data_IF_856950015084
#
_entry.id   IF_856950015084
#
_cell.length_a   1.000
_cell.length_b   1.000
_cell.length_c   1.000
_cell.angle_alpha   90.00
_cell.angle_beta   90.00
_cell.angle_gamma   90.00
#
_symmetry.space_group_name_H-M   'P 1'
#
loop_
_entity.id
_entity.type
_entity.pdbx_description
1 polymer ?
#
# COMPACT_ATOMS: atom_id res chain seq x y z
N UNK A 1 14.51 -20.89 0.55
CA UNK A 1 15.42 -19.38 0.45
C UNK A 1 14.92 -19.00 2.01
N UNK A 2 15.91 -18.81 2.86
CA UNK A 2 15.61 -18.89 4.16
C UNK A 2 14.95 -17.02 4.63
N UNK A 3 13.66 -17.31 5.07
CA UNK A 3 13.40 -16.51 5.60
C UNK A 3 13.22 -15.08 6.34
N UNK A 4 14.35 -13.95 5.30
CA UNK A 4 15.27 -12.87 5.74
C UNK A 4 14.13 -11.98 6.37
N UNK A 5 14.09 -11.60 7.98
CA UNK A 5 14.04 -10.48 8.65
C UNK A 5 13.38 -9.62 8.13
N UNK A 6 12.07 -9.53 7.66
CA UNK A 6 11.90 -7.61 7.54
C UNK A 6 13.22 -7.25 8.25
N UNK A 7 13.71 -6.03 7.24
CA UNK A 7 14.34 -4.82 7.86
C UNK A 7 13.54 -3.94 9.38
N UNK A 8 14.52 -4.14 10.50
CA UNK A 8 13.84 -4.08 12.17
C UNK A 8 13.10 -2.96 11.77
N UNK A 9 13.33 -2.16 11.24
CA UNK A 9 11.87 -0.68 10.64
C UNK A 9 10.95 -1.15 10.41
N UNK A 10 10.70 -2.65 9.30
CA UNK A 10 9.23 -2.50 9.03
C UNK A 10 8.39 -3.80 9.74
N UNK A 11 8.85 -4.31 10.75
CA UNK A 11 8.67 -5.34 11.78
C UNK A 11 7.61 -4.02 12.24
N UNK A 12 6.39 -4.41 12.26
CA UNK A 12 5.11 -3.66 12.90
C UNK A 12 4.70 -2.25 12.53
N UNK A 13 5.27 -2.62 10.74
CA UNK A 13 4.67 -1.29 10.22
C UNK A 13 3.32 -0.85 9.99
N UNK A 14 3.21 0.11 10.44
CA UNK A 14 1.19 0.45 10.71
C UNK A 14 0.85 1.75 9.45
N UNK A 15 -0.13 1.28 8.38
CA UNK A 15 -0.72 2.19 7.80
C UNK A 15 -1.96 2.77 8.36
N UNK A 16 -2.02 4.36 8.18
CA UNK A 16 -3.34 4.80 8.55
C UNK A 16 -4.00 5.19 7.53
N UNK A 17 -4.67 4.62 7.29
CA UNK A 17 -6.05 4.35 6.11
C UNK A 17 -7.01 5.75 6.48
N UNK A 18 -7.45 6.44 5.67
CA UNK A 18 -8.13 7.57 5.52
C UNK A 18 -9.52 7.24 5.34
N UNK A 19 -10.25 7.03 6.77
CA UNK A 19 -11.78 6.40 6.25
C UNK A 19 -12.94 7.26 5.37
N UNK A 20 -12.14 8.51 4.73
CA UNK A 20 -12.67 9.87 4.33
C UNK A 20 -12.16 10.71 3.61
N UNK A 21 -12.09 10.67 2.11
CA UNK A 21 -11.02 11.60 1.18
C UNK A 21 -11.38 12.31 1.06
N UNK A 22 -12.53 13.67 1.78
CA UNK A 22 -13.07 14.69 1.60
C UNK A 22 -11.89 15.80 2.47
N UNK A 23 -11.61 16.69 1.96
CA UNK A 23 -10.04 17.66 2.25
C UNK A 23 -9.36 17.22 2.85
N UNK A 24 -8.72 16.04 2.23
CA UNK A 24 -7.75 14.60 2.61
C UNK A 24 -6.31 15.43 3.21
N UNK A 25 -5.66 16.33 2.24
CA UNK A 25 -4.78 17.12 2.51
C UNK A 25 -4.37 17.70 3.77
N UNK A 26 -5.53 18.70 3.88
CA UNK A 26 -5.72 19.52 5.42
C UNK A 26 -5.35 18.28 6.33
N UNK A 27 -6.82 17.17 6.30
CA UNK A 27 -6.53 16.50 7.49
C UNK A 27 -5.59 15.40 7.61
N UNK A 28 -4.79 15.30 7.09
CA UNK A 28 -3.38 14.58 6.54
C UNK A 28 -2.14 15.56 7.11
N UNK A 29 -2.03 16.78 6.94
CA UNK A 29 -1.13 17.70 7.26
C UNK A 29 -1.47 17.54 8.67
N UNK A 30 -2.58 17.57 9.54
CA UNK A 30 -3.18 17.92 10.74
C UNK A 30 -2.82 16.90 11.49
N UNK A 31 -2.57 15.40 11.25
CA UNK A 31 -2.00 14.39 11.39
C UNK A 31 -0.66 14.56 11.82
N UNK A 32 0.36 14.60 10.89
CA UNK A 32 1.50 14.54 11.01
C UNK A 32 1.68 15.87 11.59
N UNK A 33 1.16 16.66 11.69
CA UNK A 33 1.76 18.09 12.67
C UNK A 33 1.34 17.59 14.12
N UNK A 34 0.08 16.63 14.63
CA UNK A 34 -0.68 16.35 15.43
C UNK A 34 0.53 15.39 16.13
N UNK A 35 1.35 14.67 15.30
CA UNK A 35 2.36 13.72 16.14
C UNK A 35 3.61 14.54 16.43
N UNK A 36 4.16 15.68 15.42
CA UNK A 36 4.93 16.64 16.47
C UNK A 36 4.72 17.59 17.14
N UNK A 37 3.12 17.73 16.86
CA UNK A 37 2.99 18.66 18.40
C UNK A 37 2.93 17.81 19.31
N UNK A 38 2.16 16.60 19.64
CA UNK A 38 2.24 15.85 20.99
C UNK A 38 3.72 15.17 21.18
N UNK A 39 4.59 15.51 20.42
CA UNK A 39 6.44 15.01 20.88
C UNK A 39 6.72 16.01 21.29
N UNK A 40 6.68 17.13 21.07
CA UNK A 40 6.90 18.72 21.74
C UNK A 40 6.23 18.80 22.74
N UNK A 41 5.43 18.31 23.13
CA UNK A 41 4.68 18.96 24.36
C UNK A 41 4.88 18.00 25.55
N UNK A 42 5.21 16.04 25.18
CA UNK A 42 5.32 15.86 26.10
C UNK A 42 7.33 15.96 26.24
N UNK A 43 8.24 16.37 25.22
CA UNK A 43 9.13 16.39 25.73
C UNK A 43 9.43 18.46 26.91
N UNK A 44 8.01 19.10 26.18
CA UNK A 44 8.07 20.04 27.04
C UNK A 44 8.04 20.17 28.54
N UNK A 45 6.88 19.21 28.75
CA UNK A 45 6.28 18.50 30.33
C UNK A 45 7.65 17.92 30.64
N UNK A 46 8.28 17.17 30.08
CA UNK A 46 8.93 16.83 30.76
C UNK A 46 10.40 17.35 31.13
N UNK A 47 10.40 17.98 30.34
CA UNK A 47 11.81 19.85 31.31
C UNK A 47 11.01 20.38 32.07
N UNK A 48 9.76 20.75 32.08
CA UNK A 48 9.34 21.25 33.06
C UNK A 48 9.25 20.80 34.01
N UNK A 49 9.15 19.24 34.41
CA UNK A 49 9.05 18.63 35.76
C UNK A 49 10.63 18.33 36.09
N UNK A 50 11.49 18.70 35.71
CA UNK A 50 12.76 18.92 36.01
C UNK A 50 13.39 19.57 36.48
N UNK A 51 12.61 21.30 36.40
CA UNK A 51 12.86 22.53 37.03
C UNK A 51 11.79 22.35 38.21
N UNK A 52 11.07 21.55 38.05
CA UNK A 52 9.96 21.73 39.21
C UNK A 52 10.05 20.46 40.22
N UNK A 53 11.54 19.71 40.30
CA UNK A 53 11.67 19.06 41.52
C UNK A 53 11.71 19.02 42.45
N UNK A 54 11.79 20.21 43.29
CA UNK A 54 11.72 20.60 44.63
C UNK A 54 10.47 20.07 45.16
N UNK A 55 9.47 20.41 44.32
CA UNK A 55 7.96 20.39 44.45
C UNK A 55 6.89 19.09 43.83
N UNK A 56 7.76 18.70 42.91
CA UNK A 56 7.08 17.35 42.53
C UNK A 56 7.75 15.75 43.18
N UNK A 57 6.84 14.94 44.02
CA UNK A 57 7.16 13.42 44.42
C UNK A 57 8.01 12.91 43.29
N UNK A 58 9.16 12.35 44.39
CA UNK A 58 10.44 11.72 44.00
C UNK A 58 10.32 10.06 42.93
N UNK A 59 9.04 10.01 43.22
CA UNK A 59 8.42 8.69 42.35
C UNK A 59 7.98 9.38 41.00
N UNK A 60 7.32 10.63 40.75
CA UNK A 60 6.93 11.10 39.54
C UNK A 60 8.24 11.74 38.79
N UNK A 61 9.25 12.45 39.76
CA UNK A 61 10.24 12.73 39.08
C UNK A 61 11.05 11.86 38.65
N UNK A 62 11.41 10.35 39.06
CA UNK A 62 12.13 9.34 38.32
C UNK A 62 11.32 8.68 37.47
N UNK A 63 10.21 8.61 37.25
CA UNK A 63 9.59 8.47 36.09
C UNK A 63 9.81 9.46 34.68
N UNK A 64 10.05 10.79 35.19
CA UNK A 64 9.65 11.41 34.30
C UNK A 64 10.93 12.08 33.44
N UNK A 65 12.39 11.56 34.42
CA UNK A 65 13.71 11.68 34.43
C UNK A 65 13.93 10.23 33.42
N UNK A 66 13.71 9.52 33.31
CA UNK A 66 13.95 8.68 32.54
C UNK A 66 13.86 8.37 31.16
N UNK A 67 11.88 9.19 31.20
CA UNK A 67 11.16 8.91 30.00
C UNK A 67 12.16 10.02 28.95
N UNK A 68 13.06 11.52 29.87
CA UNK A 68 13.06 12.77 28.78
C UNK A 68 14.08 11.93 27.90
N UNK A 69 15.20 10.98 28.02
CA UNK A 69 16.39 10.62 26.74
C UNK A 69 14.93 10.19 26.00
N UNK A 70 13.91 9.73 25.75
CA UNK A 70 13.30 8.93 25.08
C UNK A 70 12.13 9.79 24.02
N UNK A 71 11.97 11.10 25.14
CA UNK A 71 11.01 11.94 24.55
C UNK A 71 11.93 13.16 23.44
N UNK A 72 13.29 13.26 24.02
CA UNK A 72 13.67 14.00 23.26
C UNK A 72 14.17 13.12 21.99
N UNK A 73 14.58 12.14 22.14
CA UNK A 73 15.13 10.94 20.84
C UNK A 73 14.10 11.01 19.79
N UNK A 74 12.79 10.51 20.02
CA UNK A 74 11.46 10.62 19.73
C UNK A 74 10.86 12.07 18.56
N UNK A 75 11.54 12.59 19.75
CA UNK A 75 10.60 14.12 19.00
C UNK A 75 12.05 14.76 17.95
N UNK A 76 13.57 14.90 18.19
CA UNK A 76 14.30 14.70 17.37
C UNK A 76 14.42 14.35 15.99
N UNK A 77 13.91 12.65 16.16
CA UNK A 77 14.04 11.77 14.97
C UNK A 77 12.93 12.14 14.32
N UNK A 78 11.51 12.72 14.83
CA UNK A 78 10.48 12.59 13.98
C UNK A 78 10.50 14.11 13.10
N UNK A 79 10.80 15.21 14.03
CA UNK A 79 10.89 16.59 13.22
C UNK A 79 12.20 16.64 12.18
N UNK A 80 13.55 16.26 12.69
CA UNK A 80 14.52 16.33 11.46
C UNK A 80 13.90 15.97 10.03
N UNK A 81 14.37 16.19 9.13
CA UNK A 81 14.18 15.62 7.75
C UNK A 81 14.81 14.59 7.28
N UNK A 82 14.72 13.69 7.56
CA UNK A 82 15.37 12.31 6.97
C UNK A 82 14.47 11.38 6.26
N UNK A 83 15.44 10.59 5.20
CA UNK A 83 14.98 9.89 3.93
C UNK A 83 15.36 9.18 4.56
N UNK A 84 14.87 7.41 4.88
CA UNK A 84 15.92 6.62 5.19
C UNK A 84 14.60 5.28 4.21
N UNK A 85 15.43 4.93 3.42
CA UNK A 85 14.59 4.08 2.26
C UNK A 85 13.09 4.23 1.96
N UNK A 86 13.58 5.65 1.44
CA UNK A 86 12.35 6.60 1.06
C UNK A 86 10.77 5.92 1.82
N UNK A 87 11.43 6.14 3.24
CA UNK A 87 9.92 6.39 4.19
C UNK A 87 10.77 7.80 5.27
N UNK A 88 9.63 8.63 4.78
CA UNK A 88 10.29 10.17 5.37
C UNK A 88 9.77 10.15 6.64
N UNK A 89 10.31 10.81 7.85
CA UNK A 89 9.99 11.31 8.76
C UNK A 89 8.57 12.43 8.88
N UNK A 90 8.10 12.58 10.08
CA UNK A 90 7.00 13.56 10.02
C UNK A 90 7.49 14.32 9.46
N UNK A 91 8.77 15.07 10.03
CA UNK A 91 9.28 16.55 9.81
C UNK A 91 9.52 16.62 8.27
N UNK A 92 10.01 15.49 7.34
CA UNK A 92 10.32 15.50 6.36
C UNK A 92 9.12 15.63 5.15
N UNK A 93 8.08 14.94 5.79
CA UNK A 93 6.87 14.82 4.93
C UNK A 93 5.92 15.92 4.98
N UNK A 94 5.93 16.85 6.71
CA UNK A 94 5.41 18.05 6.39
C UNK A 94 5.83 19.17 5.56
N UNK A 95 7.33 19.10 5.22
CA UNK A 95 8.13 20.12 4.59
C UNK A 95 7.93 19.97 3.00
N UNK A 96 7.71 18.21 2.91
CA UNK A 96 7.48 18.57 1.43
C UNK A 96 6.25 19.07 1.16
N UNK A 97 4.96 18.63 2.12
CA UNK A 97 3.74 19.30 1.27
C UNK A 97 3.46 20.38 1.40
N UNK A 98 4.54 21.47 2.82
CA UNK A 98 4.19 22.83 2.68
C UNK A 98 5.21 23.10 1.45
N UNK A 99 5.81 22.58 0.78
CA UNK A 99 6.54 22.83 -0.72
C UNK A 99 5.79 22.49 -1.59
N UNK A 100 4.84 22.02 -1.47
CA UNK A 100 3.91 21.33 -2.61
C UNK A 100 5.06 19.80 -3.94
N UNK A 101 5.97 19.44 -2.90
CA UNK A 101 6.81 18.25 -3.89
C UNK A 101 5.57 17.74 -4.42
N UNK A 102 6.14 17.09 -5.87
CA UNK A 102 5.53 16.49 -6.52
C UNK A 102 5.41 14.75 -5.76
N UNK A 103 5.99 14.38 -5.24
CA UNK A 103 6.20 12.51 -4.80
C UNK A 103 5.34 13.01 -3.60
N UNK A 104 5.45 14.00 -2.42
CA UNK A 104 3.97 13.96 -1.81
C UNK A 104 2.69 14.58 -1.68
N UNK A 105 2.62 15.39 -2.87
CA UNK A 105 1.22 15.77 -3.23
C UNK A 105 1.01 14.27 -4.55
N UNK A 106 1.29 13.53 -4.98
CA UNK A 106 1.28 11.78 -5.31
C UNK A 106 0.61 10.88 -4.20
N UNK A 107 1.52 10.87 -2.86
CA UNK A 107 1.15 10.29 -1.87
C UNK A 107 -0.05 10.69 -1.25
N UNK A 108 -0.30 12.00 -1.19
CA UNK A 108 -1.97 12.49 -0.29
C UNK A 108 -2.89 11.47 -1.71
N UNK A 109 -2.01 11.81 -2.86
CA UNK A 109 -3.81 11.21 -4.02
C UNK A 109 -3.64 9.63 -3.77
N UNK A 110 -2.45 8.84 -3.41
CA UNK A 110 -3.06 7.49 -3.06
C UNK A 110 -3.89 7.50 -2.09
N UNK A 111 -3.38 7.87 -0.63
CA UNK A 111 -3.95 8.07 0.13
C UNK A 111 -5.58 8.08 0.13
N UNK A 112 -6.18 9.39 -0.83
CA UNK A 112 -7.11 9.60 -1.50
C UNK A 112 -8.13 8.49 -1.96
N UNK A 113 -7.09 7.83 -2.80
CA UNK A 113 -7.44 6.48 -3.33
C UNK A 113 -8.12 5.24 -2.58
N UNK A 114 -6.77 5.33 -1.98
CA UNK A 114 -7.45 3.74 -0.87
C UNK A 114 -8.65 4.58 0.54
N UNK A 115 -8.88 5.93 0.30
CA UNK A 115 -9.89 6.37 1.37
C UNK A 115 -11.33 6.15 0.93
N UNK A 116 -10.99 6.12 -0.83
CA UNK A 116 -12.50 6.13 -1.25
C UNK A 116 -12.65 4.53 -1.57
N UNK A 117 -11.58 3.60 -1.62
CA UNK A 117 -11.45 2.64 -1.61
C UNK A 117 -12.39 2.08 -0.35
N UNK A 118 -11.88 2.94 0.49
CA UNK A 118 -12.60 2.39 2.15
C UNK A 118 -14.22 2.73 2.03
N UNK A 119 -14.38 3.82 1.33
CA UNK A 119 -15.78 4.00 1.31
C UNK A 119 -16.69 3.53 0.60
N UNK A 120 -16.06 1.75 -0.19
CA UNK A 120 -17.08 1.30 -0.91
C UNK A 120 -16.91 1.54 -2.58
N UNK A 121 -16.09 2.56 -3.13
CA UNK A 121 -15.82 3.17 -4.42
C UNK A 121 -14.71 2.01 -4.92
N UNK A 122 -15.06 1.38 -6.51
CA UNK A 122 -14.31 0.64 -6.92
C UNK A 122 -12.98 1.51 -7.49
N UNK A 123 -12.33 0.59 -8.04
CA UNK A 123 -10.89 1.61 -9.02
C UNK A 123 -11.60 2.43 -9.75
N UNK A 124 -12.43 2.17 -10.69
CA UNK A 124 -13.32 2.79 -12.08
C UNK A 124 -14.10 3.75 -11.25
N UNK A 125 -15.19 3.66 -10.12
CA UNK A 125 -15.79 4.51 -9.52
C UNK A 125 -14.90 5.97 -8.99
N UNK A 126 -14.09 5.59 -8.38
CA UNK A 126 -12.86 7.01 -8.51
C UNK A 126 -12.46 8.01 -9.35
N UNK A 127 -12.33 9.21 -8.93
CA UNK A 127 -12.22 10.40 -9.38
C UNK A 127 -10.91 10.06 -10.27
N UNK A 128 -10.78 9.99 -11.93
CA UNK A 128 -10.01 9.89 -13.00
C UNK A 128 -8.58 10.78 -12.68
N UNK A 129 -9.04 11.97 -12.03
CA UNK A 129 -8.12 13.15 -11.84
C UNK A 129 -7.07 12.25 -10.56
N UNK A 130 -7.40 11.60 -10.00
CA UNK A 130 -6.37 11.16 -8.94
C UNK A 130 -5.79 10.37 -9.34
N UNK A 131 -5.55 9.98 -10.57
CA UNK A 131 -4.65 9.00 -10.88
C UNK A 131 -4.03 9.64 -12.26
N UNK A 132 -4.48 10.03 -12.74
CA UNK A 132 -3.94 10.79 -13.92
C UNK A 132 -3.48 12.39 -13.89
N UNK A 133 -4.36 13.14 -13.09
CA UNK A 133 -4.05 14.69 -13.04
C UNK A 133 -2.70 14.83 -12.20
N UNK A 134 -1.88 14.11 -12.03
CA UNK A 134 -0.77 14.83 -11.37
C UNK A 134 0.45 15.46 -12.32
N UNK A 135 1.59 15.42 -11.49
CA UNK A 135 2.62 15.85 -11.75
C UNK A 135 3.83 14.69 -12.32
N UNK A 136 4.26 14.33 -13.34
CA UNK A 136 5.08 12.99 -13.48
C UNK A 136 6.19 13.11 -12.56
N UNK A 137 6.30 12.04 -12.17
CA UNK A 137 7.35 11.60 -10.93
C UNK A 137 8.99 10.57 -11.53
N UNK A 138 9.71 10.52 -11.40
CA UNK A 138 10.59 9.88 -11.63
C UNK A 138 10.54 8.84 -11.54
N UNK A 139 11.26 7.54 -12.48
CA UNK A 139 10.78 6.50 -12.62
C UNK A 139 10.88 5.57 -11.38
N UNK A 140 12.12 5.81 -10.49
CA UNK A 140 12.61 5.25 -9.31
C UNK A 140 11.57 5.84 -8.15
N UNK A 141 11.22 6.83 -8.09
CA UNK A 141 9.90 7.40 -7.27
C UNK A 141 9.23 5.81 -6.49
N UNK A 142 8.97 5.57 -5.40
CA UNK A 142 8.05 4.27 -4.91
C UNK A 142 6.83 4.86 -5.42
N UNK A 143 6.30 6.78 -4.95
CA UNK A 143 4.96 6.61 -5.42
C UNK A 143 4.61 6.68 -6.64
N UNK A 144 5.64 6.71 -7.68
CA UNK A 144 5.27 6.79 -8.83
C UNK A 144 5.13 5.00 -9.59
N UNK A 145 5.38 4.38 -8.93
CA UNK A 145 5.29 2.95 -8.93
C UNK A 145 3.87 2.39 -8.19
N UNK A 146 3.43 2.46 -6.90
CA UNK A 146 2.38 2.46 -6.52
C UNK A 146 1.37 3.33 -6.95
N UNK A 147 1.38 4.62 -7.05
CA UNK A 147 0.31 5.36 -8.23
C UNK A 147 0.33 3.90 -9.47
N UNK A 148 1.18 3.50 -10.20
CA UNK A 148 1.04 2.91 -11.23
C UNK A 148 0.61 1.65 -11.03
N UNK A 149 0.39 1.03 -10.16
CA UNK A 149 -0.52 -0.20 -9.60
C UNK A 149 -1.85 0.04 -9.42
N UNK A 150 -2.18 1.65 -8.75
CA UNK A 150 -3.34 2.09 -8.90
C UNK A 150 -4.19 2.09 -10.35
N UNK A 151 -3.52 2.49 -11.31
CA UNK A 151 -3.60 3.18 -12.61
C UNK A 151 -3.76 1.75 -13.44
N UNK A 152 -3.15 0.54 -13.14
CA UNK A 152 -3.15 -0.98 -13.35
C UNK A 152 -4.82 -1.03 -13.12
N UNK A 153 -5.12 -0.68 -11.68
CA UNK A 153 -6.57 -1.50 -11.15
C UNK A 153 -7.73 -0.86 -11.97
N UNK A 154 -7.41 0.67 -11.86
CA UNK A 154 -8.27 1.31 -12.48
C UNK A 154 -8.76 1.15 -14.10
N UNK A 155 -7.93 0.87 -14.66
CA UNK A 155 -7.68 0.25 -16.06
C UNK A 155 -8.21 -0.93 -16.17
N UNK A 156 -7.94 -2.15 -15.24
CA UNK A 156 -8.83 -3.65 -15.06
C UNK A 156 -9.88 -3.49 -14.88
N UNK A 157 -10.55 -2.70 -13.89
CA UNK A 157 -12.15 -2.47 -13.31
C UNK A 157 -12.82 -1.75 -14.41
N UNK A 158 -12.32 -0.72 -15.17
CA UNK A 158 -12.87 -0.08 -16.08
C UNK A 158 -13.04 -1.11 -17.51
N UNK A 159 -12.76 -1.93 -17.48
CA UNK A 159 -12.37 -2.85 -19.03
C UNK A 159 -11.37 -2.32 -20.18
N UNK A 160 -10.51 -1.71 -19.46
CA UNK A 160 -9.41 -0.95 -20.61
C UNK A 160 -8.51 -1.82 -20.64
N UNK A 161 -8.63 -3.02 -21.81
CA UNK A 161 -7.04 -4.11 -21.92
C UNK A 161 -6.32 -3.48 -22.38
N UNK A 162 -6.14 -2.42 -23.38
CA UNK A 162 -4.92 -2.49 -23.66
C UNK A 162 -4.11 -1.10 -22.80
N UNK A 163 -5.20 -0.41 -21.99
CA UNK A 163 -3.96 0.54 -21.13
C UNK A 163 -3.70 0.18 -19.99
N UNK A 164 -4.60 -1.15 -19.41
CA UNK A 164 -3.93 -2.05 -18.67
C UNK A 164 -2.73 -3.19 -18.53
N UNK A 165 -2.56 -3.46 -19.87
CA UNK A 165 -1.31 -4.05 -20.87
C UNK A 165 -0.43 -3.42 -20.26
N UNK A 166 -0.55 -1.76 -20.86
CA UNK A 166 0.95 -0.79 -20.87
C UNK A 166 0.87 -0.61 -19.40
N UNK A 167 0.00 -0.46 -18.75
CA UNK A 167 0.27 -0.18 -16.95
C UNK A 167 1.25 -1.66 -16.32
N UNK A 168 0.91 -3.15 -16.75
CA UNK A 168 1.44 -3.90 -16.67
C UNK A 168 2.83 -4.14 -16.91
N UNK A 169 2.77 -4.01 -18.60
CA UNK A 169 4.43 -3.92 -19.05
C UNK A 169 5.67 -2.71 -18.28
N UNK A 170 4.75 -1.83 -18.22
CA UNK A 170 5.39 -0.38 -17.22
C UNK A 170 5.45 -0.73 -15.90
N UNK A 171 4.93 -1.61 -14.93
CA UNK A 171 4.95 -1.96 -13.84
C UNK A 171 6.65 -3.26 -13.80
N UNK A 172 5.87 -4.07 -14.69
CA UNK A 172 7.31 -5.07 -15.16
C UNK A 172 8.83 -4.23 -15.50
N UNK A 173 8.61 -3.34 -16.15
CA UNK A 173 9.67 -2.26 -16.36
C UNK A 173 10.35 -1.76 -14.83
N UNK A 174 9.79 -1.36 -13.91
CA UNK A 174 10.19 -1.35 -12.85
C UNK A 174 10.59 -1.43 -11.45
N UNK A 175 10.20 -3.42 -12.01
CA UNK A 175 10.49 -4.66 -10.71
C UNK A 175 11.95 -3.62 -9.72
N UNK A 176 12.91 -3.61 -10.47
CA UNK A 176 14.13 -3.02 -10.41
C UNK A 176 13.95 -1.99 -8.91
N UNK A 177 13.10 -1.47 -9.53
CA UNK A 177 12.84 0.11 -8.23
C UNK A 177 12.19 -0.34 -7.40
N UNK A 178 11.67 -1.97 -7.45
CA UNK A 178 10.76 -1.80 -5.89
C UNK A 178 11.14 -2.54 -5.14
N UNK A 179 10.43 -1.96 -4.14
CA UNK A 179 10.68 -1.97 -2.65
C UNK A 179 10.64 -3.36 -2.40
N UNK A 180 11.39 -4.03 -1.76
CA UNK A 180 11.19 -6.08 -1.17
C UNK A 180 9.43 -6.05 -0.93
N UNK A 181 9.26 -5.38 0.00
CA UNK A 181 8.10 -5.37 0.69
C UNK A 181 6.92 -5.16 -0.51
N UNK A 182 6.78 -4.39 -1.97
CA UNK A 182 5.56 -4.44 -2.42
C UNK A 182 6.01 -5.30 -3.87
N UNK A 183 7.44 -5.93 -4.26
CA UNK A 183 7.64 -6.51 -5.26
C UNK A 183 6.67 -7.51 -5.47
N UNK A 184 6.26 -8.63 -4.37
CA UNK A 184 5.23 -9.83 -4.73
C UNK A 184 4.06 -9.21 -5.17
N UNK A 185 3.56 -8.14 -4.20
CA UNK A 185 1.95 -8.02 -4.65
C UNK A 185 2.19 -7.04 -6.03
N UNK A 186 3.01 -6.36 -6.84
CA UNK A 186 2.95 -6.17 -7.95
C UNK A 186 3.68 -7.15 -8.99
N UNK A 187 3.79 -7.85 -8.54
CA UNK A 187 4.31 -9.51 -9.50
C UNK A 187 2.90 -9.96 -9.55
N UNK A 188 2.40 -10.16 -8.49
CA UNK A 188 1.07 -11.06 -8.59
C UNK A 188 0.10 -10.05 -9.44
N UNK A 189 0.16 -9.02 -9.37
CA UNK A 189 -0.70 -8.22 -10.52
C UNK A 189 -0.05 -8.59 -11.71
N UNK A 190 0.62 -8.20 -12.56
CA UNK A 190 1.75 -8.39 -13.74
C UNK A 190 1.09 -9.97 -14.02
N UNK A 191 1.66 -11.21 -13.35
CA UNK A 191 1.02 -12.03 -13.34
C UNK A 191 -0.41 -12.53 -13.78
N UNK A 192 -1.52 -11.68 -13.16
CA UNK A 192 -2.90 -11.62 -13.70
C UNK A 192 -2.76 -11.51 -15.41
N UNK A 193 -2.23 -10.31 -15.08
CA UNK A 193 -2.37 -9.43 -16.62
C UNK A 193 -1.85 -10.51 -17.57
N UNK A 194 -0.43 -10.92 -17.33
CA UNK A 194 -0.46 -12.36 -18.33
C UNK A 194 -1.18 -13.71 -18.20
N UNK A 195 -1.85 -13.79 -17.31
CA UNK A 195 -2.86 -14.75 -17.90
C UNK A 195 -3.88 -14.48 -18.20
N UNK A 196 -4.79 -13.51 -17.91
CA UNK A 196 -5.86 -12.99 -18.23
C UNK A 196 -6.30 -12.74 -19.83
N UNK A 197 -5.30 -11.11 -20.13
CA UNK A 197 -5.06 -10.45 -21.33
C UNK A 197 -4.08 -10.39 -21.83
N UNK A 198 -2.70 -10.79 -21.75
CA UNK A 198 -2.44 -11.21 -22.69
C UNK A 198 -2.19 -12.49 -23.45
N UNK A 199 -2.38 -12.96 -22.86
CA UNK A 199 -2.34 -14.93 -22.92
C UNK A 199 -0.79 -14.88 -23.02
N UNK A 200 -0.05 -14.63 -22.46
CA UNK A 200 1.81 -14.88 -22.98
C UNK A 200 1.96 -15.67 -21.69
N UNK A 201 2.00 -17.23 -22.15
CA UNK A 201 1.84 -18.39 -21.43
C UNK A 201 3.49 -18.59 -20.72
N UNK A 202 4.01 -18.32 -21.71
CA UNK A 202 5.66 -18.34 -21.40
C UNK A 202 6.12 -17.22 -19.96
N UNK A 203 5.80 -16.09 -20.38
CA UNK A 203 6.04 -14.98 -19.21
C UNK A 203 5.45 -15.31 -18.17
N UNK A 204 3.93 -15.76 -17.76
CA UNK A 204 2.85 -16.08 -17.12
C UNK A 204 3.88 -17.58 -16.49
N UNK A 205 4.03 -18.56 -16.59
CA UNK A 205 5.09 -19.62 -16.22
C UNK A 205 5.70 -19.24 -15.54
N UNK A 206 6.70 -18.53 -16.35
CA UNK A 206 8.20 -17.86 -15.80
C UNK A 206 8.05 -16.92 -13.99
N UNK A 207 7.15 -16.21 -14.45
CA UNK A 207 6.96 -14.97 -13.07
C UNK A 207 5.89 -16.02 -12.42
N UNK A 208 4.97 -16.67 -12.07
CA UNK A 208 4.64 -17.95 -11.46
C UNK A 208 5.51 -18.51 -10.68
N UNK A 209 6.54 -19.16 -11.37
CA UNK A 209 7.99 -19.52 -10.63
C UNK A 209 8.11 -19.01 -9.37
N UNK A 210 8.40 -17.62 -10.04
CA UNK A 210 8.84 -16.90 -8.88
C UNK A 210 8.59 -16.28 -7.37
N UNK A 211 7.05 -16.03 -7.74
CA UNK A 211 6.21 -15.94 -6.82
C UNK A 211 5.64 -17.30 -6.39
N UNK A 212 5.77 -17.95 -6.43
CA UNK A 212 4.97 -19.35 -6.22
C UNK A 212 4.55 -18.99 -4.49
N UNK A 213 5.84 -19.37 -3.99
CA UNK A 213 5.87 -19.54 -2.71
C UNK A 213 5.29 -18.22 -1.70
N UNK A 214 4.86 -17.23 -2.36
CA UNK A 214 4.28 -15.87 -1.90
C UNK A 214 2.75 -16.20 -2.34
N UNK A 215 2.58 -16.53 -3.40
CA UNK A 215 1.03 -16.95 -3.32
C UNK A 215 0.35 -18.07 -2.88
N UNK A 216 1.34 -19.37 -2.53
CA UNK A 216 0.55 -19.77 -1.65
C UNK A 216 0.50 -19.82 -0.05
N UNK A 217 1.76 -18.66 0.62
CA UNK A 217 2.05 -18.43 1.57
C UNK A 217 0.77 -17.20 2.28
N UNK A 218 0.90 -16.40 1.38
CA UNK A 218 -0.31 -15.07 1.84
C UNK A 218 -1.61 -15.30 1.98
N UNK A 219 -2.24 -16.21 0.97
CA UNK A 219 -3.50 -16.92 0.87
C UNK A 219 -4.37 -15.49 1.49
N UNK A 220 -4.17 -14.48 0.73
CA UNK A 220 -5.35 -13.11 0.70
C UNK A 220 -6.07 -13.20 -0.23
N UNK A 221 -7.11 -12.36 -0.67
CA UNK A 221 -8.08 -12.71 -1.63
C UNK A 221 -7.58 -12.13 -3.26
N UNK A 222 -6.43 -11.10 -2.97
CA UNK A 222 -5.79 -11.10 -4.33
C UNK A 222 -4.93 -12.17 -5.01
N UNK A 223 -4.36 -12.96 -3.85
CA UNK A 223 -3.54 -14.03 -4.30
C UNK A 223 -4.04 -15.27 -4.87
N UNK A 224 -5.41 -15.23 -4.11
CA UNK A 224 -6.52 -16.75 -4.26
C UNK A 224 -6.82 -16.19 -5.88
N UNK A 225 -7.21 -14.84 -6.33
CA UNK A 225 -7.76 -14.41 -7.48
C UNK A 225 -6.78 -15.08 -8.78
N UNK A 226 -5.43 -14.68 -8.78
CA UNK A 226 -4.20 -14.55 -9.15
C UNK A 226 -3.69 -16.23 -9.51
N UNK A 227 -3.96 -16.78 -8.64
CA UNK A 227 -4.00 -18.37 -8.33
C UNK A 227 -5.09 -19.30 -9.52
N UNK A 228 -6.01 -18.67 -9.55
CA UNK A 228 -7.31 -19.14 -10.15
C UNK A 228 -7.33 -18.76 -11.58
N UNK A 229 -6.64 -17.42 -11.98
CA UNK A 229 -6.29 -17.10 -13.53
C UNK A 229 -5.44 -18.07 -14.09
N UNK A 230 -4.52 -17.86 -13.21
CA UNK A 230 -3.11 -19.29 -13.16
C UNK A 230 -3.50 -20.36 -13.89
N UNK A 231 -4.20 -21.14 -13.10
CA UNK A 231 -4.59 -22.42 -13.09
C UNK A 231 -5.85 -22.63 -14.07
N UNK A 232 -6.39 -21.56 -14.37
CA UNK A 232 -7.51 -21.65 -15.76
C UNK A 232 -6.87 -21.51 -16.81
N UNK A 233 -6.21 -20.27 -17.23
CA UNK A 233 -5.83 -19.92 -18.51
C UNK A 233 -4.41 -20.31 -18.59
N UNK A 234 -3.19 -21.08 -17.99
CA UNK A 234 -2.27 -21.21 -17.78
C UNK A 234 -2.26 -22.58 -18.39
N UNK A 235 -2.63 -23.48 -16.98
CA UNK A 235 -2.51 -24.51 -16.26
C UNK A 235 -3.69 -25.66 -17.54
N UNK A 236 -4.89 -24.90 -17.84
CA UNK A 236 -6.04 -25.34 -18.12
C UNK A 236 -6.81 -26.51 -17.13
N UNK A 237 -6.48 -26.26 -15.39
CA UNK A 237 -7.09 -27.04 -14.63
C UNK A 237 -8.09 -26.10 -13.99
N UNK A 238 -9.33 -26.77 -14.58
CA UNK A 238 -10.83 -25.84 -14.20
C UNK A 238 -10.69 -25.68 -12.54
N UNK A 239 -11.26 -27.43 -12.15
CA UNK A 239 -11.04 -27.72 -10.85
C UNK A 239 -10.01 -26.81 -10.07
N UNK A 240 -9.05 -27.05 -10.50
CA UNK A 240 -7.95 -26.21 -9.51
C UNK A 240 -8.50 -24.64 -9.67
N UNK A 241 -8.43 -24.27 -10.61
CA UNK A 241 -9.24 -22.30 -10.84
C UNK A 241 -10.62 -22.79 -9.79
N UNK A 242 -11.58 -23.31 -9.79
CA UNK A 242 -12.42 -23.62 -9.03
C UNK A 242 -12.85 -23.65 -7.54
N UNK A 243 -11.73 -24.09 -7.10
CA UNK A 243 -10.95 -24.07 -5.83
C UNK A 243 -10.56 -22.87 -5.19
N UNK A 244 -9.45 -22.55 -6.09
CA UNK A 244 -9.31 -21.00 -5.97
C UNK A 244 -9.95 -20.06 -5.75
N UNK A 245 -11.21 -19.59 -6.68
CA UNK A 245 -12.13 -18.98 -6.50
C UNK A 245 -13.25 -18.95 -5.27
N UNK A 246 -13.27 -20.83 -4.96
CA UNK A 246 -13.87 -20.59 -3.83
C UNK A 246 -13.43 -19.75 -2.40
N UNK A 247 -11.94 -20.07 -2.11
CA UNK A 247 -11.30 -19.88 -1.21
C UNK A 247 -11.30 -17.65 -1.49
N UNK A 248 -11.10 -17.27 -2.49
CA UNK A 248 -11.18 -15.52 -3.12
C UNK A 248 -12.49 -15.49 -2.57
N UNK A 249 -13.68 -16.07 -2.91
CA UNK A 249 -14.89 -16.05 -2.56
C UNK A 249 -14.77 -15.95 -0.91
N UNK A 250 -14.73 -16.42 -0.90
CA UNK A 250 -14.36 -16.74 1.33
C UNK A 250 -13.58 -15.59 1.80
N UNK A 251 -12.19 -15.24 1.17
CA UNK A 251 -11.89 -14.22 1.67
C UNK A 251 -12.33 -12.92 1.30
N UNK A 252 -13.24 -13.05 -0.08
CA UNK A 252 -13.85 -11.48 -0.17
C UNK A 252 -15.29 -11.14 0.62
N UNK A 253 -15.87 -12.45 1.58
CA UNK A 253 -16.26 -11.84 2.77
C UNK A 253 -15.89 -11.49 3.87
N UNK A 254 -14.88 -11.63 4.40
CA UNK A 254 -13.81 -11.19 5.46
C UNK A 254 -13.44 -10.11 5.09
N UNK A 255 -13.18 -9.26 3.90
CA UNK A 255 -12.75 -8.20 3.40
C UNK A 255 -13.49 -6.86 3.91
N UNK A 256 -12.95 -6.32 4.89
CA UNK A 256 -12.60 -5.13 5.32
C UNK A 256 -13.15 -3.44 4.62
N UNK A 257 -12.38 -4.00 3.50
CA UNK A 257 -12.47 -2.53 2.86
C UNK A 257 -13.24 -2.81 1.73
N UNK A 258 -14.50 -1.92 1.55
CA UNK A 258 -15.78 -2.62 0.72
C UNK A 258 -15.38 -1.89 -0.90
N UNK A 259 -14.66 -1.27 -1.12
CA UNK A 259 -14.34 -1.02 -2.48
C UNK A 259 -13.36 -2.10 -2.94
N UNK A 260 -12.25 -2.41 -2.15
CA UNK A 260 -11.60 -3.78 -2.59
C UNK A 260 -11.92 -4.64 -2.69
N UNK A 261 -13.29 -5.45 -2.16
CA UNK A 261 -14.24 -6.64 -1.86
C UNK A 261 -15.11 -6.23 -2.87
N UNK A 262 -15.84 -4.99 -3.46
CA UNK A 262 -16.45 -4.74 -4.69
C UNK A 262 -16.08 -5.45 -6.25
N UNK A 263 -14.48 -4.78 -5.95
CA UNK A 263 -13.74 -4.83 -7.12
C UNK A 263 -13.26 -6.52 -7.37
N UNK A 264 -12.53 -6.67 -6.42
CA UNK A 264 -12.15 -8.49 -6.20
C UNK A 264 -13.42 -9.26 -7.05
N UNK A 265 -14.43 -8.66 -6.23
CA UNK A 265 -15.75 -10.26 -6.95
C UNK A 265 -15.90 -9.74 -8.37
N UNK A 266 -16.00 -8.40 -8.72
CA UNK A 266 -16.51 -8.56 -10.50
C UNK A 266 -15.45 -9.03 -10.58
N UNK A 267 -14.10 -9.21 -10.88
CA UNK A 267 -12.53 -10.29 -11.42
C UNK A 267 -12.88 -11.68 -10.90
N UNK A 268 -13.67 -12.00 -9.73
CA UNK A 268 -13.60 -13.24 -9.45
C UNK A 268 -15.24 -13.77 -10.28
N UNK A 269 -15.72 -12.94 -10.60
CA UNK A 269 -17.10 -13.02 -11.29
C UNK A 269 -16.60 -13.19 -12.90
N UNK A 270 -16.04 -12.42 -13.08
CA UNK A 270 -15.39 -12.80 -15.23
C UNK A 270 -14.60 -14.14 -15.16
N UNK A 271 -13.46 -14.61 -14.36
CA UNK A 271 -12.91 -15.80 -14.45
C UNK A 271 -14.01 -16.52 -14.00
N UNK A 272 -14.89 -16.81 -13.07
CA UNK A 272 -16.31 -18.03 -13.22
C UNK A 272 -16.66 -17.83 -14.36
N UNK A 273 -17.32 -17.06 -15.43
CA UNK A 273 -17.79 -17.17 -16.33
C UNK A 273 -17.09 -17.37 -17.31
N UNK A 274 -15.90 -17.41 -17.34
CA UNK A 274 -15.11 -18.60 -18.52
C UNK A 274 -14.92 -19.42 -18.07
N UNK A 275 -14.87 -19.90 -16.85
CA UNK A 275 -14.83 -21.48 -16.54
C UNK A 275 -16.42 -22.12 -17.39
N UNK A 276 -17.28 -21.50 -16.80
CA UNK A 276 -18.13 -21.94 -17.26
C UNK A 276 -18.49 -22.23 -18.82
N UNK A 277 -17.74 -20.76 -19.28
CA UNK A 277 -17.90 -20.85 -21.13
C UNK A 277 -16.95 -21.47 -21.83
N UNK A 278 -15.84 -22.22 -21.20
CA UNK A 278 -15.26 -22.98 -21.60
C UNK A 278 -15.21 -24.50 -21.59
#
# INVERSE_FOLDING_TARGET
ITFSRLPESLAGATEMLPRNAEKLYSRFLLTISGGLIFSFIVLAAACVVLFLYPIVPFAAYIFVGTALPFAFHIFFYNVLPFNDDNLDTDGGMLRGLLKKEPSYLTAVNILAIEGYLYQGKTPAEIDKALYFGLPQLPEDDLNFIVLTSYRFMYYVDSGDVESAIKASDRLAGLLEYVPRLYYNDISAEILFCECCMKGDLESAQKRYECIRQYLQGEKCLQTYRVCAAYELYVNKDKIAALRALSAAQQKADECVIEGVQRYERKLISCIRADIDAS
#
